data_IF_468703486903
#
_entry.id   IF_468703486903
#
_cell.length_a   1.000
_cell.length_b   1.000
_cell.length_c   1.000
_cell.angle_alpha   90.00
_cell.angle_beta   90.00
_cell.angle_gamma   90.00
#
_symmetry.space_group_name_H-M   'P 1'
#
loop_
_entity.id
_entity.type
_entity.pdbx_description
1 polymer ?
#
# COMPACT_ATOMS: atom_id res chain seq x y z
N UNK A 1 -40.41 -10.38 6.45
CA UNK A 1 -39.83 -9.24 5.35
C UNK A 1 -38.12 -9.60 5.07
N UNK A 2 -37.86 -10.49 4.52
CA UNK A 2 -36.16 -10.84 4.00
C UNK A 2 -35.94 -9.88 3.48
N UNK A 3 -34.90 -9.60 4.23
CA UNK A 3 -33.79 -8.31 3.60
C UNK A 3 -32.91 -9.04 2.68
N UNK A 4 -33.05 -9.08 1.37
CA UNK A 4 -32.38 -9.67 0.25
C UNK A 4 -31.40 -9.01 0.61
N UNK A 5 -30.06 -9.49 0.58
CA UNK A 5 -28.61 -9.14 0.64
C UNK A 5 -28.49 -8.67 -1.06
N UNK A 6 -28.33 -7.41 -1.39
CA UNK A 6 -28.08 -7.44 -2.71
C UNK A 6 -26.38 -7.88 -2.84
N UNK A 7 -26.28 -9.30 -3.45
CA UNK A 7 -25.42 -9.25 -3.98
C UNK A 7 -24.35 -8.81 -4.80
N UNK A 8 -23.12 -8.02 -4.56
CA UNK A 8 -22.56 -7.14 -5.15
C UNK A 8 -21.66 -8.13 -6.21
N UNK A 9 -22.22 -8.19 -7.42
CA UNK A 9 -21.35 -9.52 -8.21
C UNK A 9 -19.96 -9.00 -8.67
N UNK A 10 -19.43 -7.53 -8.06
CA UNK A 10 -17.91 -7.35 -8.50
C UNK A 10 -17.26 -7.73 -7.07
N UNK A 11 -17.93 -7.53 -5.86
CA UNK A 11 -17.17 -8.27 -4.65
C UNK A 11 -17.04 -9.78 -4.94
N UNK A 12 -17.88 -10.69 -4.85
CA UNK A 12 -17.97 -11.69 -5.22
C UNK A 12 -16.98 -12.57 -6.28
N UNK A 13 -17.06 -12.09 -7.44
CA UNK A 13 -15.79 -11.85 -8.55
C UNK A 13 -14.31 -11.60 -8.21
N UNK A 14 -14.49 -10.47 -6.98
CA UNK A 14 -13.07 -10.33 -6.22
C UNK A 14 -12.75 -11.33 -5.85
N UNK A 15 -13.87 -11.70 -4.99
CA UNK A 15 -13.17 -12.98 -3.84
C UNK A 15 -12.61 -14.13 -4.60
N UNK A 16 -13.09 -14.15 -5.97
CA UNK A 16 -13.41 -15.84 -6.48
C UNK A 16 -11.63 -15.49 -7.34
N UNK A 17 -11.22 -14.22 -7.84
CA UNK A 17 -9.97 -13.80 -8.33
C UNK A 17 -9.26 -14.02 -7.04
N UNK A 18 -9.30 -13.79 -5.94
CA UNK A 18 -8.35 -13.95 -5.06
C UNK A 18 -8.02 -15.09 -4.55
N UNK A 19 -8.78 -15.69 -4.31
CA UNK A 19 -9.01 -17.43 -3.98
C UNK A 19 -7.95 -18.20 -5.45
N UNK A 20 -8.46 -17.99 -6.26
CA UNK A 20 -7.45 -18.45 -7.31
C UNK A 20 -5.91 -17.92 -7.49
N UNK A 21 -6.12 -16.68 -7.42
CA UNK A 21 -4.47 -16.47 -7.82
C UNK A 21 -3.78 -17.15 -6.22
N UNK A 22 -4.46 -17.17 -5.22
CA UNK A 22 -3.62 -17.62 -3.93
C UNK A 22 -3.70 -19.22 -3.98
N UNK A 23 -4.34 -19.97 -4.87
CA UNK A 23 -3.83 -21.12 -5.49
C UNK A 23 -3.10 -21.41 -6.39
N UNK A 24 -2.90 -20.83 -7.40
CA UNK A 24 -2.16 -20.54 -8.69
C UNK A 24 -0.78 -20.26 -8.11
N UNK A 25 -0.51 -18.81 -7.50
CA UNK A 25 0.88 -18.38 -6.50
C UNK A 25 1.56 -19.63 -5.51
N UNK A 26 0.62 -20.08 -4.82
CA UNK A 26 1.09 -21.76 -4.17
C UNK A 26 1.94 -22.76 -5.02
N UNK A 27 1.47 -22.97 -5.95
CA UNK A 27 1.74 -23.61 -6.88
C UNK A 27 2.98 -23.40 -7.80
N UNK A 28 2.98 -21.78 -8.13
CA UNK A 28 4.82 -21.53 -8.93
C UNK A 28 5.03 -21.49 -7.65
N UNK A 29 5.83 -20.87 -6.25
CA UNK A 29 6.04 -21.20 -5.49
C UNK A 29 6.67 -22.55 -5.53
N UNK A 30 6.21 -23.15 -5.29
CA UNK A 30 6.79 -24.62 -5.35
C UNK A 30 7.80 -25.38 -5.62
N UNK A 31 7.54 -24.82 -7.54
CA UNK A 31 9.15 -25.43 -8.47
C UNK A 31 9.76 -24.39 -8.19
N UNK A 32 9.62 -22.37 -7.98
CA UNK A 32 10.63 -21.82 -7.36
C UNK A 32 11.51 -22.25 -6.72
N UNK A 33 10.89 -22.84 -5.34
CA UNK A 33 11.81 -22.89 -4.34
C UNK A 33 12.73 -24.59 -5.05
N UNK A 34 12.20 -25.39 -5.65
CA UNK A 34 12.84 -26.58 -6.05
C UNK A 34 13.98 -25.96 -7.02
N UNK A 35 13.66 -25.03 -8.08
CA UNK A 35 14.68 -24.39 -8.87
C UNK A 35 16.04 -23.64 -7.81
N UNK A 36 15.44 -23.04 -6.57
CA UNK A 36 15.89 -22.48 -5.80
C UNK A 36 17.39 -23.11 -5.28
N UNK A 37 16.45 -24.35 -4.46
CA UNK A 37 17.24 -25.37 -3.65
C UNK A 37 18.14 -25.93 -5.20
N UNK A 38 17.55 -26.36 -5.88
CA UNK A 38 18.83 -27.15 -6.96
C UNK A 38 19.89 -26.83 -7.65
N UNK A 39 19.06 -25.31 -7.53
CA UNK A 39 20.42 -24.20 -8.04
C UNK A 39 21.88 -23.83 -6.53
N UNK A 40 21.63 -24.10 -5.73
CA UNK A 40 22.49 -24.60 -4.25
C UNK A 40 23.20 -25.17 -4.33
N UNK A 41 22.29 -26.08 -4.60
CA UNK A 41 23.47 -27.64 -5.01
C UNK A 41 24.48 -27.33 -5.51
N UNK A 42 23.91 -27.34 -7.23
CA UNK A 42 24.80 -27.37 -8.35
C UNK A 42 26.03 -25.96 -7.88
N UNK A 43 25.88 -25.01 -7.49
CA UNK A 43 26.72 -23.98 -6.81
C UNK A 43 27.83 -25.01 -5.60
N UNK A 44 27.63 -25.28 -5.10
CA UNK A 44 28.44 -26.21 -3.92
C UNK A 44 29.06 -27.31 -4.64
N UNK A 45 28.65 -27.94 -5.50
CA UNK A 45 29.48 -28.96 -6.73
C UNK A 45 30.57 -28.16 -7.26
N UNK A 46 30.66 -26.90 -8.06
CA UNK A 46 31.34 -25.75 -8.33
C UNK A 46 32.16 -24.89 -7.32
N UNK A 47 31.92 -24.95 -6.05
CA UNK A 47 32.94 -24.26 -5.29
C UNK A 47 33.98 -25.26 -4.46
N UNK A 48 35.18 -24.63 -4.48
CA UNK A 48 36.57 -25.39 -4.11
C UNK A 48 36.44 -26.05 -2.89
N UNK A 49 36.39 -27.56 -2.58
CA UNK A 49 36.76 -28.21 -1.37
C UNK A 49 37.72 -27.64 -0.30
N UNK A 50 36.84 -27.80 0.79
CA UNK A 50 37.93 -26.79 1.66
C UNK A 50 39.29 -27.81 1.81
N UNK A 51 40.17 -26.92 1.72
CA UNK A 51 41.49 -27.91 1.74
C UNK A 51 41.83 -28.74 0.23
N UNK A 52 40.91 -28.32 -0.54
CA UNK A 52 41.77 -29.02 -2.17
C UNK A 52 42.60 -27.85 -2.42
N UNK A 53 43.19 -29.00 -3.34
CA UNK A 53 44.43 -28.21 -4.44
C UNK A 53 44.10 -28.08 -5.74
N UNK A 54 42.59 -28.18 -5.84
CA UNK A 54 42.16 -27.75 -7.08
C UNK A 54 41.39 -26.38 -7.50
N UNK A 55 42.20 -25.37 -8.27
CA UNK A 55 41.87 -24.49 -8.46
C UNK A 55 40.79 -24.49 -9.46
N UNK A 56 39.83 -23.45 -9.20
CA UNK A 56 38.77 -23.64 -9.79
C UNK A 56 39.04 -23.01 -11.21
N UNK A 57 38.45 -24.00 -12.89
CA UNK A 57 38.76 -23.73 -13.77
C UNK A 57 37.66 -22.56 -14.79
N UNK A 58 38.46 -22.40 -15.91
CA UNK A 58 37.56 -21.29 -16.74
C UNK A 58 36.30 -21.35 -16.75
N UNK A 59 36.14 -22.89 -16.63
CA UNK A 59 34.74 -23.34 -17.05
C UNK A 59 33.67 -23.25 -15.76
N UNK A 60 34.49 -23.67 -14.68
CA UNK A 60 33.54 -23.50 -13.26
C UNK A 60 32.98 -22.04 -12.99
N UNK A 61 34.20 -21.41 -12.90
CA UNK A 61 33.61 -19.94 -12.61
C UNK A 61 32.70 -19.14 -13.87
N UNK A 62 32.69 -19.81 -15.05
CA UNK A 62 31.41 -19.79 -16.45
C UNK A 62 30.33 -19.90 -15.39
N UNK A 63 30.37 -20.61 -14.75
CA UNK A 63 28.83 -22.14 -14.42
C UNK A 63 28.34 -21.37 -13.13
N UNK A 64 29.26 -20.77 -12.10
CA UNK A 64 29.13 -20.23 -11.05
C UNK A 64 28.51 -19.25 -11.26
N UNK A 65 28.74 -18.50 -12.16
CA UNK A 65 27.98 -17.03 -13.06
C UNK A 65 26.95 -17.55 -13.24
N UNK A 66 26.82 -18.31 -13.95
CA UNK A 66 25.60 -18.96 -14.56
C UNK A 66 24.47 -19.04 -13.32
N UNK A 67 24.91 -19.93 -12.66
CA UNK A 67 24.18 -20.27 -11.46
C UNK A 67 23.88 -19.26 -10.76
N UNK A 68 24.49 -18.12 -10.44
CA UNK A 68 24.18 -16.80 -9.99
C UNK A 68 23.10 -16.08 -10.55
N UNK A 69 23.43 -16.37 -11.58
CA UNK A 69 22.12 -15.52 -12.36
C UNK A 69 20.70 -16.02 -12.35
N UNK A 70 21.03 -17.59 -12.30
CA UNK A 70 19.28 -18.26 -12.35
C UNK A 70 18.96 -18.41 -10.62
N UNK A 71 19.60 -18.30 -9.91
CA UNK A 71 19.26 -17.76 -8.84
C UNK A 71 18.85 -16.33 -8.44
N UNK A 72 19.17 -15.25 -8.97
CA UNK A 72 18.58 -14.23 -8.85
C UNK A 72 17.61 -13.61 -9.57
N UNK A 73 16.99 -14.32 -10.63
CA UNK A 73 15.49 -14.79 -11.64
C UNK A 73 14.66 -15.54 -10.51
N UNK A 74 15.25 -16.95 -9.98
CA UNK A 74 14.16 -17.56 -9.13
C UNK A 74 13.82 -16.20 -8.47
N UNK A 75 14.35 -15.97 -7.85
CA UNK A 75 14.47 -14.94 -6.22
C UNK A 75 13.60 -13.61 -7.44
N UNK A 76 13.83 -13.22 -8.17
CA UNK A 76 12.88 -12.17 -8.83
C UNK A 76 11.27 -12.54 -9.40
N UNK A 77 11.16 -13.69 -9.71
CA UNK A 77 10.10 -14.86 -9.78
C UNK A 77 9.53 -14.57 -8.67
N UNK A 78 9.87 -15.40 -7.54
CA UNK A 78 9.02 -15.23 -6.61
C UNK A 78 8.74 -14.10 -5.74
N UNK A 79 9.31 -13.22 -5.77
CA UNK A 79 9.06 -11.86 -5.72
C UNK A 79 7.66 -11.38 -6.33
N UNK A 80 7.61 -11.67 -8.08
CA UNK A 80 6.69 -10.72 -8.14
C UNK A 80 5.03 -11.99 -7.79
N UNK A 81 5.56 -13.19 -7.51
CA UNK A 81 4.05 -13.99 -7.26
C UNK A 81 3.63 -13.12 -5.88
N UNK A 82 4.68 -13.01 -4.86
CA UNK A 82 4.09 -12.41 -3.85
C UNK A 82 3.63 -11.14 -3.91
N UNK A 83 4.34 -10.48 -4.99
CA UNK A 83 3.24 -9.15 -5.01
C UNK A 83 2.27 -9.33 -5.38
N UNK A 84 1.77 -10.32 -5.99
CA UNK A 84 0.64 -10.63 -7.03
C UNK A 84 -0.07 -10.75 -6.26
N UNK A 85 0.14 -11.98 -5.47
CA UNK A 85 -0.69 -12.43 -4.04
C UNK A 85 -1.18 -10.99 -3.13
N UNK A 86 -0.35 -10.45 -2.84
CA UNK A 86 -0.85 -9.38 -1.72
C UNK A 86 -1.69 -8.49 -2.70
N UNK A 87 -1.55 -7.87 -3.67
CA UNK A 87 -2.22 -7.31 -4.60
C UNK A 87 -3.81 -8.12 -4.85
N UNK A 88 -3.89 -9.50 -5.02
CA UNK A 88 -5.07 -9.99 -5.37
C UNK A 88 -5.97 -10.48 -3.69
N UNK A 89 -5.03 -11.05 -2.98
CA UNK A 89 -5.94 -10.82 -1.33
C UNK A 89 -6.08 -9.80 -1.06
N UNK A 90 -6.10 -8.54 -1.39
CA UNK A 90 -7.15 -7.29 -0.99
C UNK A 90 -8.55 -7.01 -0.42
N UNK A 91 -8.45 -7.91 0.40
CA UNK A 91 -9.02 -8.81 1.43
C UNK A 91 -9.61 -7.36 2.46
N UNK A 92 -10.57 -8.22 3.69
CA UNK A 92 -10.91 -7.36 4.37
C UNK A 92 -9.63 -6.72 5.19
N UNK A 93 -9.41 -5.11 5.65
CA UNK A 93 -8.32 -4.46 5.97
C UNK A 93 -8.53 -4.59 7.67
N UNK A 94 -7.90 -4.65 8.56
CA UNK A 94 -8.62 -4.73 9.67
C UNK A 94 -7.79 -3.06 10.36
N UNK A 95 -8.78 -2.83 9.83
CA UNK A 95 -8.51 -1.22 10.64
C UNK A 95 -8.58 -0.97 12.09
N UNK A 96 -7.24 -0.19 13.08
CA UNK A 96 -7.23 0.12 14.34
C UNK A 96 -6.94 1.46 14.61
N UNK A 97 -7.46 2.16 15.45
CA UNK A 97 -6.62 3.58 15.91
C UNK A 97 -5.34 3.57 15.80
N UNK A 98 -4.93 4.17 14.85
CA UNK A 98 -2.93 4.28 14.93
C UNK A 98 -2.43 5.73 14.72
N UNK A 99 -0.99 5.90 15.74
CA UNK A 99 -0.48 6.79 15.59
C UNK A 99 0.16 6.86 13.65
N UNK A 100 -0.03 7.79 13.40
CA UNK A 100 0.48 7.71 12.08
C UNK A 100 2.00 8.66 11.79
N UNK A 101 2.52 9.40 12.90
CA UNK A 101 3.73 9.92 13.23
C UNK A 101 4.71 8.89 13.69
N UNK A 102 4.34 7.89 14.17
CA UNK A 102 5.20 6.61 14.95
C UNK A 102 5.10 6.12 13.89
N UNK A 103 4.26 5.45 13.20
CA UNK A 103 4.71 4.29 11.80
C UNK A 103 5.66 4.89 11.08
N UNK A 104 5.18 5.79 10.32
CA UNK A 104 6.25 6.99 9.26
C UNK A 104 7.54 6.70 9.98
N UNK A 105 7.89 7.23 11.51
CA UNK A 105 9.00 7.51 11.65
C UNK A 105 10.01 5.88 12.21
N UNK A 106 8.67 4.99 12.18
CA UNK A 106 9.30 3.12 12.17
C UNK A 106 9.77 2.84 10.83
N UNK A 107 8.83 3.31 10.11
CA UNK A 107 9.84 3.15 8.33
C UNK A 107 10.53 3.85 8.12
N UNK A 108 10.80 4.71 8.57
CA UNK A 108 12.44 5.58 8.03
C UNK A 108 13.33 5.17 8.60
N UNK A 109 13.77 4.93 9.90
CA UNK A 109 14.43 4.28 10.54
C UNK A 109 14.77 2.95 10.75
N UNK A 110 13.77 2.10 9.55
CA UNK A 110 14.22 0.26 8.82
C UNK A 110 14.91 0.90 7.62
N UNK A 111 14.37 1.92 6.77
CA UNK A 111 14.89 1.87 5.33
C UNK A 111 16.04 2.49 4.95
N UNK A 112 15.88 3.70 6.55
CA UNK A 112 17.86 4.34 6.85
C UNK A 112 18.72 3.96 5.64
N UNK A 113 19.08 2.55 6.39
CA UNK A 113 20.39 2.03 6.35
C UNK A 113 20.73 1.81 4.94
N UNK A 114 19.22 1.54 3.89
CA UNK A 114 19.58 1.05 2.13
C UNK A 114 19.30 2.32 2.01
N UNK A 115 19.01 3.97 2.14
CA UNK A 115 18.65 4.60 1.89
C UNK A 115 20.55 4.96 1.65
N UNK A 116 21.35 5.41 3.30
CA UNK A 116 22.27 5.66 2.73
C UNK A 116 23.68 4.65 1.76
N UNK A 117 23.18 3.73 2.19
CA UNK A 117 24.07 2.35 1.06
C UNK A 117 23.69 2.80 -0.34
N UNK A 118 23.09 3.96 -0.86
CA UNK A 118 22.29 4.31 -2.48
C UNK A 118 22.96 5.57 -2.08
N UNK A 119 23.72 6.31 -1.27
CA UNK A 119 23.87 7.96 -1.47
C UNK A 119 23.08 8.69 -1.50
N UNK A 120 21.62 8.09 -0.81
CA UNK A 120 20.38 9.10 -1.05
C UNK A 120 20.26 9.63 0.80
N UNK A 121 19.93 11.07 0.70
CA UNK A 121 20.26 11.76 1.75
C UNK A 121 18.42 11.66 2.63
N UNK A 122 17.95 11.21 3.12
CA UNK A 122 16.67 11.58 4.25
C UNK A 122 15.92 12.95 5.04
N UNK A 123 15.52 13.26 4.69
CA UNK A 123 15.06 14.44 5.17
C UNK A 123 13.76 13.93 6.32
N UNK A 124 13.59 13.82 7.01
CA UNK A 124 11.97 13.44 7.87
C UNK A 124 11.18 15.15 8.37
N UNK A 125 10.42 14.99 8.29
CA UNK A 125 9.50 16.41 7.83
C UNK A 125 8.14 15.87 9.06
N UNK A 126 8.54 15.52 10.43
CA UNK A 126 7.69 15.07 10.77
C UNK A 126 6.85 15.87 12.02
N UNK A 127 6.03 16.04 12.45
CA UNK A 127 5.28 16.38 13.60
C UNK A 127 5.27 16.28 14.85
N UNK A 128 5.21 16.57 16.23
CA UNK A 128 5.48 16.31 17.38
C UNK A 128 4.12 15.02 17.39
N UNK A 129 2.79 15.32 16.67
CA UNK A 129 1.92 14.75 17.16
C UNK A 129 0.55 14.98 15.57
N UNK A 130 0.08 14.03 15.27
CA UNK A 130 -1.50 14.33 14.73
C UNK A 130 -2.76 13.52 15.15
N UNK A 131 -4.13 13.82 15.05
CA UNK A 131 -4.44 13.00 15.70
C UNK A 131 -5.02 11.12 15.05
N UNK A 132 -5.32 10.44 15.78
CA UNK A 132 -5.65 8.95 15.41
C UNK A 132 -5.97 9.06 13.67
N UNK A 133 -5.65 8.30 13.28
CA UNK A 133 -6.07 7.62 11.81
C UNK A 133 -6.49 6.24 12.13
N UNK A 134 -7.42 5.46 11.24
CA UNK A 134 -7.95 4.21 11.15
C UNK A 134 -7.04 2.96 10.10
N UNK A 135 -6.54 2.90 10.55
CA UNK A 135 -5.53 2.01 9.28
C UNK A 135 -5.40 0.72 9.94
N UNK A 136 -5.35 -0.15 9.08
CA UNK A 136 -4.23 -1.32 9.30
C UNK A 136 -2.56 -1.30 9.09
N UNK A 137 -2.54 -1.33 10.08
CA UNK A 137 -0.95 -0.84 10.25
C UNK A 137 0.19 -1.65 9.17
N UNK A 138 0.12 -3.09 9.24
CA UNK A 138 0.79 -3.68 8.00
C UNK A 138 0.88 -3.59 6.81
N UNK A 139 -0.45 -3.31 6.38
CA UNK A 139 -0.32 -2.49 4.76
C UNK A 139 -0.50 -1.10 4.21
N UNK A 140 -0.16 -0.69 5.59
CA UNK A 140 -0.29 1.49 5.62
C UNK A 140 1.56 1.21 5.47
N UNK A 141 1.87 0.14 6.46
CA UNK A 141 3.71 0.28 6.77
C UNK A 141 3.69 -0.23 4.98
N UNK A 142 3.64 -1.00 4.01
CA UNK A 142 3.92 -1.88 3.10
C UNK A 142 3.77 -0.21 1.91
N UNK A 143 2.74 0.37 2.17
CA UNK A 143 2.25 1.45 1.35
C UNK A 143 3.05 2.82 1.26
N UNK A 144 3.84 3.25 2.30
CA UNK A 144 4.91 3.65 2.88
C UNK A 144 6.51 3.28 1.81
N UNK A 145 6.90 1.84 2.39
CA UNK A 145 7.77 1.13 2.12
C UNK A 145 8.06 1.26 0.59
N UNK A 146 7.04 1.11 -0.26
CA UNK A 146 6.55 0.53 -1.56
C UNK A 146 6.99 2.11 -1.93
N UNK A 147 6.79 3.56 -1.58
CA UNK A 147 7.08 4.88 -1.72
C UNK A 147 8.82 5.22 -1.96
N UNK A 148 8.78 4.84 -0.71
CA UNK A 148 10.39 5.44 -0.56
C UNK A 148 11.37 4.34 -1.41
N UNK A 149 11.21 3.09 -1.40
CA UNK A 149 11.54 2.12 -2.42
C UNK A 149 11.47 2.45 -3.95
N UNK A 150 10.58 3.28 -4.59
CA UNK A 150 10.27 3.60 -6.01
C UNK A 150 11.60 5.04 -5.63
N UNK A 151 11.35 5.74 -4.51
CA UNK A 151 12.01 7.31 -4.56
C UNK A 151 13.63 6.65 -5.13
N UNK A 152 13.80 5.37 -4.20
CA UNK A 152 15.31 5.20 -3.80
C UNK A 152 15.90 4.53 -5.53
N UNK A 153 14.91 3.83 -5.87
CA UNK A 153 15.28 3.60 -7.39
C UNK A 153 15.22 4.72 -8.79
N UNK A 154 14.87 5.61 -8.31
CA UNK A 154 14.26 7.00 -9.04
C UNK A 154 15.70 7.47 -9.36
N UNK A 155 16.44 7.05 -8.07
CA UNK A 155 17.73 7.85 -7.98
C UNK A 155 18.72 7.11 -8.03
N UNK A 156 19.60 6.65 -9.11
CA UNK A 156 20.62 5.63 -9.21
C UNK A 156 22.19 6.10 -9.25
N UNK A 157 22.35 7.36 -8.82
CA UNK A 157 23.29 7.97 -8.27
C UNK A 157 23.36 8.75 -7.38
N UNK A 158 22.10 8.33 -6.27
CA UNK A 158 22.18 9.40 -4.87
C UNK A 158 20.92 10.58 -5.23
N UNK A 159 20.72 10.84 -4.10
CA UNK A 159 19.86 11.92 -4.14
C UNK A 159 18.99 12.88 -2.59
N UNK A 160 17.99 13.00 -3.15
CA UNK A 160 17.60 13.73 -1.92
C UNK A 160 15.91 13.24 -1.52
N UNK A 161 16.06 12.47 -0.95
CA UNK A 161 14.75 12.27 -0.25
C UNK A 161 14.04 12.97 1.03
N UNK A 162 12.67 13.23 0.31
CA UNK A 162 11.83 14.30 1.96
C UNK A 162 10.67 14.10 1.86
N UNK A 163 10.61 13.43 3.17
CA UNK A 163 9.15 12.92 3.52
C UNK A 163 8.63 13.60 4.69
N UNK A 164 7.71 14.16 4.31
CA UNK A 164 6.71 15.08 4.94
C UNK A 164 5.62 14.64 5.57
N UNK A 165 4.58 14.80 6.78
CA UNK A 165 3.77 14.22 7.16
C UNK A 165 3.30 15.88 7.94
N UNK A 166 1.76 15.64 7.60
CA UNK A 166 1.13 17.47 8.14
C UNK A 166 -0.13 16.92 8.73
N UNK A 167 -0.65 17.36 9.03
CA UNK A 167 -2.79 17.53 9.21
C UNK A 167 -2.85 18.80 7.95
N UNK A 168 -3.79 18.16 7.35
CA UNK A 168 -4.67 19.02 5.96
C UNK A 168 -6.28 18.79 5.94
N UNK A 169 -6.42 19.54 6.47
CA UNK A 169 -8.05 19.64 6.80
C UNK A 169 -9.03 18.59 8.03
N UNK A 170 -9.46 17.34 7.62
CA UNK A 170 -10.24 16.48 7.76
C UNK A 170 -9.22 15.25 7.83
N UNK A 171 -7.83 15.28 7.13
CA UNK A 171 -7.43 14.32 7.56
C UNK A 171 -5.87 14.38 7.40
N UNK A 172 -4.69 13.66 7.73
CA UNK A 172 -3.48 13.77 7.35
C UNK A 172 -2.86 13.71 5.98
N UNK A 173 -1.53 14.07 5.94
CA UNK A 173 -1.42 14.08 4.57
C UNK A 173 0.03 13.60 4.51
N UNK A 174 0.79 12.46 4.02
CA UNK A 174 1.81 12.22 3.92
C UNK A 174 2.48 12.59 2.54
N UNK A 175 3.69 13.66 2.43
CA UNK A 175 4.43 13.35 0.90
C UNK A 175 5.55 13.16 1.13
N UNK A 176 6.14 12.49 -0.21
CA UNK A 176 7.12 11.53 -0.32
C UNK A 176 7.77 12.20 -1.85
N UNK A 177 8.90 13.14 -1.51
CA UNK A 177 9.53 13.61 -2.83
C UNK A 177 10.94 13.17 -2.84
N UNK A 178 11.55 12.54 -4.12
CA UNK A 178 12.73 12.40 -4.14
C UNK A 178 12.75 13.32 -5.23
N UNK A 179 14.39 13.56 -5.40
CA UNK A 179 15.09 14.29 -6.72
C UNK A 179 15.60 13.59 -8.36
N UNK A 180 15.13 12.26 -8.46
CA UNK A 180 15.33 11.42 -9.12
C UNK A 180 15.13 11.92 -10.30
N UNK A 181 14.99 11.09 -10.98
CA UNK A 181 14.97 10.86 -13.05
C UNK A 181 13.63 11.76 -13.24
N UNK A 182 12.68 11.57 -12.23
CA UNK A 182 11.23 11.74 -12.87
C UNK A 182 10.65 11.20 -13.68
N UNK A 183 9.27 11.85 -14.41
CA UNK A 183 8.35 10.83 -15.04
C UNK A 183 7.95 12.02 -16.22
N UNK A 184 7.71 12.18 -17.48
CA UNK A 184 6.93 11.89 -18.48
C UNK A 184 5.21 11.94 -18.29
N UNK A 185 4.62 13.05 -19.26
CA UNK A 185 3.09 12.80 -18.68
C UNK A 185 2.67 11.65 -19.48
N UNK A 186 2.96 10.75 -20.10
CA UNK A 186 2.50 9.13 -20.24
C UNK A 186 2.89 8.54 -19.08
N UNK A 187 3.86 8.60 -18.41
CA UNK A 187 4.39 7.93 -17.20
C UNK A 187 3.78 8.14 -15.97
N UNK A 188 3.41 9.20 -15.78
CA UNK A 188 2.29 10.18 -14.94
C UNK A 188 1.33 9.20 -14.89
N UNK A 189 0.18 9.39 -16.38
CA UNK A 189 -1.03 8.68 -16.45
C UNK A 189 -0.90 7.27 -16.49
N UNK A 190 -0.10 6.72 -16.42
CA UNK A 190 0.30 5.08 -16.06
C UNK A 190 1.24 4.59 -14.83
N UNK A 191 1.36 5.47 -14.20
CA UNK A 191 2.40 4.93 -13.47
C UNK A 191 1.52 4.11 -11.99
N UNK A 192 0.18 4.42 -12.12
CA UNK A 192 -0.73 2.91 -11.33
C UNK A 192 -1.55 1.96 -12.40
N UNK A 193 -0.48 1.80 -13.27
CA UNK A 193 -1.35 1.05 -14.40
C UNK A 193 -0.66 -0.50 -13.80
N UNK A 194 -1.51 -1.70 -13.57
CA UNK A 194 -0.84 -2.84 -13.68
C UNK A 194 0.12 -3.21 -14.23
N UNK A 195 0.97 -3.83 -13.72
CA UNK A 195 2.68 -4.40 -15.05
C UNK A 195 3.33 -3.11 -15.38
N UNK A 196 3.03 -1.80 -15.17
CA UNK A 196 3.42 -0.80 -15.83
C UNK A 196 5.00 -0.40 -15.25
N UNK A 197 6.12 -0.57 -15.67
CA UNK A 197 7.07 -0.43 -15.22
C UNK A 197 8.29 0.43 -16.22
N UNK A 198 9.25 1.57 -16.22
CA UNK A 198 10.26 1.67 -17.53
C UNK A 198 11.52 1.60 -16.57
N UNK A 199 11.34 0.30 -14.77
CA UNK A 199 12.57 -0.32 -14.63
C UNK A 199 12.64 -1.91 -15.36
N UNK A 200 13.74 -1.90 -15.84
CA UNK A 200 14.19 -3.64 -15.91
C UNK A 200 13.77 -4.41 -15.02
N UNK A 201 13.76 -3.83 -14.01
CA UNK A 201 13.78 -5.28 -12.67
C UNK A 201 12.37 -4.67 -11.82
N UNK A 202 11.83 -3.79 -12.41
CA UNK A 202 10.36 -3.38 -12.05
C UNK A 202 8.99 -4.39 -12.21
N UNK A 203 8.36 -4.60 -11.16
CA UNK A 203 7.46 -5.81 -11.61
C UNK A 203 5.84 -4.58 -11.86
N UNK A 204 6.06 -3.43 -11.66
CA UNK A 204 4.35 -2.97 -11.91
C UNK A 204 3.79 -2.70 -11.09
N UNK A 205 3.73 -3.26 -10.04
CA UNK A 205 2.87 -3.52 -8.40
C UNK A 205 3.18 -2.53 -7.51
N UNK A 206 4.00 -2.48 -7.78
CA UNK A 206 4.61 -1.33 -6.39
C UNK A 206 3.34 0.13 -6.40
N UNK A 207 2.95 0.76 -7.51
CA UNK A 207 2.44 1.80 -7.09
C UNK A 207 0.96 1.23 -7.33
N UNK A 208 0.50 0.57 -8.00
CA UNK A 208 -0.63 0.10 -8.04
C UNK A 208 -1.00 -0.20 -7.01
N UNK A 209 -0.55 -1.41 -5.74
CA UNK A 209 -0.49 -1.73 -4.83
C UNK A 209 -0.46 -0.75 -3.58
N UNK A 210 -0.03 0.62 -3.71
CA UNK A 210 0.26 2.09 -3.01
C UNK A 210 -1.25 2.27 -2.96
N UNK A 211 -1.81 2.51 -3.75
CA UNK A 211 -2.89 3.69 -4.52
C UNK A 211 -4.49 2.20 -4.26
N UNK A 212 -4.45 1.54 -4.41
CA UNK A 212 -5.09 0.35 -3.58
C UNK A 212 -5.40 0.40 -2.09
N UNK A 213 -4.20 0.22 -1.68
CA UNK A 213 -4.28 0.45 -0.40
C UNK A 213 -5.00 1.41 0.40
N UNK A 214 -4.32 2.79 -0.09
CA UNK A 214 -4.77 4.32 0.14
C UNK A 214 -6.49 3.88 0.15
N UNK A 215 -6.44 3.89 -1.16
CA UNK A 215 -8.37 3.50 -1.33
C UNK A 215 -9.13 2.84 -0.49
N UNK A 216 -8.48 1.61 0.12
CA UNK A 216 -9.12 0.76 1.25
C UNK A 216 -8.89 1.36 2.39
N UNK A 217 -8.52 2.52 2.57
CA UNK A 217 -8.18 3.42 4.19
C UNK A 217 -9.12 4.68 3.90
N UNK A 218 -9.79 4.90 2.94
CA UNK A 218 -10.52 5.98 2.39
C UNK A 218 -9.71 7.41 2.27
N UNK A 219 -8.68 7.22 1.86
CA UNK A 219 -8.28 8.29 1.00
C UNK A 219 -7.65 7.90 -0.07
N UNK A 220 -6.83 9.22 -0.33
CA UNK A 220 -6.49 9.93 -1.95
C UNK A 220 -5.11 9.27 -2.41
N UNK A 221 -4.63 9.42 -2.72
CA UNK A 221 -3.06 9.31 -3.60
C UNK A 221 -3.01 10.29 -5.26
N UNK A 222 -2.24 11.00 -5.04
CA UNK A 222 -1.53 12.12 -5.67
C UNK A 222 -0.44 12.15 -6.35
N UNK A 223 0.12 12.18 -7.68
CA UNK A 223 1.35 12.52 -8.21
C UNK A 223 1.66 13.39 -9.35
N UNK A 224 2.71 13.99 -8.66
CA UNK A 224 3.63 15.59 -9.69
C UNK A 224 4.55 15.11 -9.69
N UNK A 225 5.20 15.04 -10.97
CA UNK A 225 6.69 14.77 -11.41
C UNK A 225 6.89 15.99 -12.80
N UNK A 226 8.38 15.70 -13.05
CA UNK A 226 9.41 16.34 -14.05
C UNK A 226 10.28 15.68 -14.20
N UNK A 227 10.31 15.60 -15.24
CA UNK A 227 11.38 14.24 -15.90
C UNK A 227 12.94 15.42 -15.58
N UNK A 228 13.95 14.47 -14.79
CA UNK A 228 14.91 15.43 -14.43
C UNK A 228 14.97 16.20 -13.39
N UNK A 229 13.67 16.38 -12.38
CA UNK A 229 13.83 16.99 -11.45
C UNK A 229 13.01 16.27 -10.26
N UNK A 230 12.56 14.67 -10.46
CA UNK A 230 11.95 14.35 -9.34
C UNK A 230 10.33 14.12 -9.04
N UNK A 231 10.31 13.10 -8.44
CA UNK A 231 8.63 13.06 -7.79
C UNK A 231 8.19 13.38 -7.03
N UNK A 232 6.96 14.03 -6.69
CA UNK A 232 6.21 14.14 -5.63
C UNK A 232 5.04 12.99 -5.38
N UNK A 233 5.30 12.24 -4.03
CA UNK A 233 3.59 11.35 -4.29
C UNK A 233 3.16 12.10 -2.81
N UNK A 234 1.73 12.62 -2.86
CA UNK A 234 0.54 13.22 -1.96
C UNK A 234 -0.45 11.92 -1.56
N UNK A 235 -0.15 11.33 -0.14
CA UNK A 235 -1.11 10.19 -0.23
C UNK A 235 -2.10 10.94 1.43
N UNK A 236 -2.98 11.11 0.95
CA UNK A 236 -4.14 11.90 2.22
C UNK A 236 -5.28 10.49 2.58
N UNK A 237 -5.05 10.94 4.14
CA UNK A 237 -6.00 9.92 4.71
C UNK A 237 -6.57 10.74 5.87
N UNK A 238 -8.16 10.28 6.05
CA UNK A 238 -8.68 10.95 7.24
C UNK A 238 -8.52 10.54 8.62
N UNK A 239 -8.48 11.69 9.57
CA UNK A 239 -8.19 11.13 10.60
C UNK A 239 -9.63 10.81 11.54
N UNK A 240 -9.18 10.57 12.64
CA UNK A 240 -10.58 9.24 13.26
C UNK A 240 -11.75 9.80 13.65
N UNK A 241 -11.39 11.56 14.08
CA UNK A 241 -12.92 12.20 14.61
C UNK A 241 -13.37 12.69 13.23
N UNK A 242 -12.93 12.72 12.12
CA UNK A 242 -14.37 13.13 11.17
C UNK A 242 -15.07 11.76 10.76
N UNK A 243 -14.34 10.94 10.72
CA UNK A 243 -14.69 9.44 10.44
C UNK A 243 -16.09 9.42 11.15
N UNK A 244 -15.43 9.65 12.51
CA UNK A 244 -17.35 9.21 13.52
C UNK A 244 -18.30 10.64 13.19
N UNK A 245 -18.31 11.89 12.73
CA UNK A 245 -18.50 12.81 12.04
C UNK A 245 -19.64 12.17 10.72
N UNK A 246 -19.00 11.80 9.90
CA UNK A 246 -19.39 11.15 8.60
C UNK A 246 -20.31 10.46 8.88
N UNK A 247 -20.50 9.13 9.72
CA UNK A 247 -20.76 8.61 10.31
C UNK A 247 -22.05 8.67 11.02
N UNK A 248 -22.16 9.46 11.74
CA UNK A 248 -23.70 10.37 12.44
C UNK A 248 -24.16 11.12 11.71
N UNK A 249 -23.92 11.92 10.53
CA UNK A 249 -24.30 12.51 9.27
C UNK A 249 -25.18 11.48 8.63
N UNK A 250 -24.90 10.38 8.55
CA UNK A 250 -25.46 9.75 7.54
C UNK A 250 -26.30 8.77 8.36
N UNK A 251 -25.91 8.50 9.64
CA UNK A 251 -27.46 8.15 10.73
C UNK A 251 -28.37 9.02 10.77
N UNK A 252 -27.89 10.30 11.17
CA UNK A 252 -29.37 11.28 10.92
C UNK A 252 -29.88 11.34 9.70
N UNK A 253 -29.33 11.43 8.58
CA UNK A 253 -30.36 11.63 7.50
C UNK A 253 -31.11 10.00 7.17
N UNK A 254 -30.84 9.36 7.92
CA UNK A 254 -31.21 7.88 7.86
C UNK A 254 -32.60 7.93 8.63
N UNK A 255 -32.84 8.56 9.74
CA UNK A 255 -33.78 8.30 10.54
C UNK A 255 -35.35 8.91 10.33
N UNK A 256 -36.00 8.01 10.05
CA UNK A 256 -37.57 8.12 9.85
C UNK A 256 -38.25 9.60 10.44
N UNK A 257 -38.18 10.24 9.65
CA UNK A 257 -39.48 11.46 10.37
C UNK A 257 -40.43 11.04 11.39
N UNK A 258 -40.38 11.03 12.27
CA UNK A 258 -41.35 10.82 13.38
C UNK A 258 -43.09 11.46 12.63
N UNK A 259 -44.09 10.70 12.27
CA UNK A 259 -45.08 11.47 11.51
C UNK A 259 -46.09 11.53 13.38
N UNK A 260 -45.81 12.47 14.15
CA UNK A 260 -46.37 12.30 15.25
C UNK A 260 -46.50 13.99 15.94
N UNK A 261 -47.50 14.30 14.92
CA UNK A 261 -47.47 16.19 15.49
C UNK A 261 -48.95 16.28 14.55
N UNK A 262 -50.22 15.31 14.60
CA UNK A 262 -51.18 15.53 13.87
C UNK A 262 -53.03 14.83 15.12
N UNK A 263 -52.87 15.38 16.03
CA UNK A 263 -53.84 15.02 16.81
C UNK A 263 -54.46 15.82 18.24
N UNK A 264 -54.56 17.15 17.95
CA UNK A 264 -55.59 17.56 19.58
C UNK A 264 -56.09 19.04 19.25
N UNK A 265 -56.73 19.47 18.13
CA UNK A 265 -57.67 20.64 18.46
C UNK A 265 -58.94 20.31 17.98
N UNK A 266 -59.68 19.81 18.85
CA UNK A 266 -61.19 20.19 18.86
C UNK A 266 -61.76 19.79 20.27
N UNK A 267 -62.39 20.61 20.88
CA UNK A 267 -63.64 20.70 21.71
C UNK A 267 -62.98 21.24 22.86
N UNK A 268 -63.56 22.39 23.41
CA UNK A 268 -63.91 22.81 24.14
C UNK A 268 -64.85 24.32 24.13
N UNK A 269 -65.65 24.11 23.78
CA UNK A 269 -67.03 24.89 23.67
C UNK A 269 -68.12 24.36 24.91
N UNK A 270 -68.27 25.36 25.42
CA UNK A 270 -69.63 25.41 26.82
C UNK A 270 -69.32 24.91 28.21
N UNK A 271 -69.79 26.20 28.54
CA UNK A 271 -70.98 26.18 30.18
C UNK A 271 -70.19 27.52 31.19
N UNK A 272 -71.18 28.46 31.05
CA UNK A 272 -71.66 28.90 32.04
C UNK A 272 -71.06 29.26 33.68
N UNK A 273 -71.09 30.70 33.64
CA UNK A 273 -71.45 31.13 35.03
C UNK A 273 -72.93 30.75 35.74
N UNK A 274 -73.19 31.28 36.83
CA UNK A 274 -72.49 32.47 37.61
C UNK A 274 -72.96 31.90 39.20
N UNK A 275 -72.80 32.85 39.93
CA UNK A 275 -72.99 32.73 41.21
C UNK A 275 -72.57 32.54 42.29
N UNK A 276 -71.92 33.50 43.56
CA UNK A 276 -71.90 34.70 44.26
C UNK A 276 -70.55 35.18 44.62
#
# INVERSE_FOLDING_TARGET
MEHEEEDDPSGSRRRLLARLAAGLAHEIKNPLSTMAINLTLLEEEFQPAPGGDHAQTPKDKRSVKRIHTLQREVTRLGGIVEEFLRFARGGEINRSAHDLVTLVREVLDFTEPELEAADVRLHALLPPSLPLVMLDESTFRQAIVNLIVNARQAMPGGGELIVELAREGSGALLTVTDSGVGMDEQQIERCFDLYYSTKKAGTGLGLPTVRRIVELHGGEIEVQSEEGRGTRFQVWVPVLQEIARSERVVDAEAAPASEDDAASLDDASDAQSPHE
#
